data_IF_235256946608
#
_entry.id   IF_235256946608
#
_cell.length_a   1.000
_cell.length_b   1.000
_cell.length_c   1.000
_cell.angle_alpha   90.00
_cell.angle_beta   90.00
_cell.angle_gamma   90.00
#
_symmetry.space_group_name_H-M   'P 1'
#
loop_
_entity.id
_entity.type
_entity.pdbx_description
1 polymer ?
#
# COMPACT_ATOMS: atom_id res chain seq x y z
N UNK A 1 -10.87 -2.35 26.03
CA UNK A 1 -10.31 -2.35 24.95
C UNK A 1 -10.86 -1.72 23.64
N UNK A 2 -12.03 -2.07 23.42
CA UNK A 2 -12.91 -1.85 22.11
C UNK A 2 -13.47 -0.14 22.22
N UNK A 3 -13.47 0.38 23.00
CA UNK A 3 -13.61 1.87 23.37
C UNK A 3 -12.77 2.74 22.73
N UNK A 4 -11.41 2.09 23.54
CA UNK A 4 -9.77 2.39 23.19
C UNK A 4 -9.49 2.39 21.39
N UNK A 5 -10.01 1.46 21.06
CA UNK A 5 -9.89 1.14 19.54
C UNK A 5 -10.34 1.89 18.40
N UNK A 6 -11.89 2.03 19.16
CA UNK A 6 -12.79 2.69 18.29
C UNK A 6 -12.88 4.46 19.09
N UNK A 7 -11.62 5.01 19.29
CA UNK A 7 -11.22 6.46 19.70
C UNK A 7 -11.03 6.89 18.40
N UNK A 8 -10.41 6.69 17.37
CA UNK A 8 -9.97 7.06 16.49
C UNK A 8 -10.08 6.19 15.19
N UNK A 9 -10.44 6.85 13.51
CA UNK A 9 -10.27 5.75 12.84
C UNK A 9 -8.88 5.36 12.40
N UNK A 10 -7.86 6.03 12.21
CA UNK A 10 -6.39 5.69 12.42
C UNK A 10 -6.28 4.69 13.22
N UNK A 11 -6.59 4.93 14.34
CA UNK A 11 -6.49 3.46 15.75
C UNK A 11 -6.97 1.94 14.98
N UNK A 12 -7.71 2.26 14.65
CA UNK A 12 -8.96 1.10 14.37
C UNK A 12 -8.36 0.26 13.47
N UNK A 13 -8.17 1.31 12.26
CA UNK A 13 -7.98 0.89 10.43
C UNK A 13 -6.62 0.29 10.65
N UNK A 14 -5.18 1.09 11.42
CA UNK A 14 -4.00 0.68 11.71
C UNK A 14 -4.07 -0.95 12.25
N UNK A 15 -4.57 -1.04 12.69
CA UNK A 15 -4.74 -2.12 13.89
C UNK A 15 -5.27 -3.17 13.29
N UNK A 16 -6.41 -3.18 12.19
CA UNK A 16 -6.67 -3.84 11.29
C UNK A 16 -5.31 -3.94 10.15
N UNK A 17 -4.81 -3.01 9.69
CA UNK A 17 -3.85 -3.13 8.66
C UNK A 17 -2.38 -3.52 9.41
N UNK A 18 -2.05 -3.62 10.32
CA UNK A 18 -0.66 -4.59 11.37
C UNK A 18 -1.48 -5.93 11.24
N UNK A 19 -2.34 -6.41 11.94
CA UNK A 19 -2.67 -7.99 11.47
C UNK A 19 -2.78 -8.18 10.61
N UNK A 20 -3.55 -7.55 9.97
CA UNK A 20 -3.23 -7.82 8.00
C UNK A 20 -2.18 -8.04 7.39
N UNK A 21 -1.05 -6.91 7.31
CA UNK A 21 0.08 -7.53 6.88
C UNK A 21 0.91 -8.40 7.41
N UNK A 22 0.98 -9.35 9.36
CA UNK A 22 1.47 -10.43 9.28
C UNK A 22 0.57 -11.90 9.01
N UNK A 23 -0.96 -11.39 8.77
CA UNK A 23 -1.67 -12.72 8.66
C UNK A 23 -1.56 -12.88 6.83
N UNK A 24 -1.64 -11.91 5.79
CA UNK A 24 -1.39 -11.87 3.93
C UNK A 24 -0.26 -12.91 4.28
N UNK A 25 0.83 -12.15 4.76
CA UNK A 25 2.35 -12.83 4.86
C UNK A 25 3.10 -13.56 5.05
N UNK A 26 2.18 -14.25 6.33
CA UNK A 26 2.29 -15.71 6.65
C UNK A 26 1.34 -16.53 5.90
N UNK A 27 0.05 -16.50 5.60
CA UNK A 27 -0.62 -17.09 4.30
C UNK A 27 0.30 -17.57 3.06
N UNK A 28 0.87 -16.63 2.57
CA UNK A 28 1.34 -16.49 1.53
C UNK A 28 3.06 -17.21 1.66
N UNK A 29 3.38 -17.07 2.96
CA UNK A 29 5.06 -17.85 3.02
C UNK A 29 4.02 -19.09 3.40
N UNK A 30 3.24 -19.66 3.85
CA UNK A 30 2.29 -21.32 4.00
C UNK A 30 2.28 -21.62 2.75
N UNK A 31 1.86 -20.97 1.86
CA UNK A 31 1.35 -21.46 0.59
C UNK A 31 2.73 -21.60 -0.37
N UNK A 32 3.79 -20.71 -0.18
CA UNK A 32 4.63 -21.21 -1.08
C UNK A 32 5.90 -21.95 -0.45
N UNK A 33 5.62 -22.66 1.05
CA UNK A 33 6.15 -23.44 1.68
C UNK A 33 5.28 -24.36 1.18
N UNK A 34 4.20 -24.91 1.28
CA UNK A 34 3.18 -25.48 0.97
C UNK A 34 3.48 -26.56 -0.57
N UNK A 35 4.20 -25.62 -1.62
CA UNK A 35 4.27 -25.85 -2.76
C UNK A 35 6.05 -26.34 -3.01
N UNK A 36 6.83 -25.85 -2.21
CA UNK A 36 8.20 -26.14 -2.19
C UNK A 36 8.10 -27.65 -1.29
N UNK A 37 7.88 -27.36 -0.56
CA UNK A 37 8.22 -29.27 0.18
C UNK A 37 6.97 -30.04 0.08
N UNK A 38 6.18 -29.97 -0.91
CA UNK A 38 4.84 -30.82 -1.28
C UNK A 38 3.53 -30.96 -0.05
N UNK A 39 3.71 -30.04 0.68
CA UNK A 39 2.99 -30.54 1.66
C UNK A 39 1.34 -30.87 1.30
N UNK A 40 1.23 -32.59 1.75
CA UNK A 40 0.00 -33.32 0.87
C UNK A 40 -1.21 -32.93 1.58
N UNK A 41 -1.41 -32.12 2.60
CA UNK A 41 -2.57 -31.50 3.12
C UNK A 41 -2.63 -30.07 3.13
N UNK A 42 -2.12 -29.37 2.30
CA UNK A 42 -2.44 -27.85 2.54
C UNK A 42 -3.19 -27.76 1.78
N UNK A 43 -4.42 -27.04 2.15
CA UNK A 43 -5.57 -26.56 1.64
C UNK A 43 -5.69 -25.62 0.47
N UNK A 44 -5.55 -26.29 -0.89
CA UNK A 44 -5.74 -25.14 -1.94
C UNK A 44 -6.65 -24.15 -2.33
N UNK A 45 -6.03 -22.63 -2.26
CA UNK A 45 -7.40 -21.77 -2.18
C UNK A 45 -7.86 -21.38 -3.96
N UNK A 46 -9.14 -21.79 -3.56
CA UNK A 46 -10.37 -21.50 -5.00
C UNK A 46 -9.89 -20.85 -6.05
N UNK A 47 -8.97 -20.38 -6.01
CA UNK A 47 -8.33 -19.60 -7.16
C UNK A 47 -6.76 -19.40 -7.22
N UNK A 48 -6.48 -18.77 -8.57
CA UNK A 48 -4.99 -19.28 -8.66
C UNK A 48 -4.13 -18.42 -6.86
N UNK A 49 -3.22 -18.76 -6.55
CA UNK A 49 -2.77 -18.55 -5.30
C UNK A 49 -1.90 -16.90 -5.60
N UNK A 50 -1.34 -17.09 -6.59
CA UNK A 50 -0.92 -15.37 -6.76
C UNK A 50 -1.96 -14.31 -6.84
N UNK A 51 -2.76 -14.81 -7.32
CA UNK A 51 -3.78 -13.59 -7.67
C UNK A 51 -4.68 -13.58 -6.64
N UNK A 52 -4.94 -14.41 -5.64
CA UNK A 52 -5.30 -14.20 -3.94
C UNK A 52 -4.29 -13.50 -3.00
N UNK A 53 -2.91 -13.68 -3.64
CA UNK A 53 -1.74 -12.91 -2.92
C UNK A 53 -2.16 -11.69 -3.21
N UNK A 54 -1.97 -11.28 -4.76
CA UNK A 54 -1.63 -10.13 -5.27
C UNK A 54 -3.19 -9.24 -4.35
N UNK A 55 -4.12 -9.56 -4.65
CA UNK A 55 -5.54 -8.92 -4.43
C UNK A 55 -5.22 -8.93 -2.69
N UNK A 56 -5.40 -9.78 -1.89
CA UNK A 56 -5.40 -9.64 -0.39
C UNK A 56 -4.19 -8.81 -0.20
N UNK A 57 -3.04 -8.54 -0.82
CA UNK A 57 -2.17 -7.77 -0.26
C UNK A 57 -2.25 -6.18 -0.57
N UNK A 58 -2.75 -6.30 -1.69
CA UNK A 58 -3.07 -4.61 -1.83
C UNK A 58 -4.33 -3.95 -1.16
N UNK A 59 -5.67 -4.75 -1.86
CA UNK A 59 -7.01 -4.09 -0.89
C UNK A 59 -7.09 -4.71 0.32
N UNK A 60 -6.85 -5.87 0.98
CA UNK A 60 -7.24 -6.07 2.29
C UNK A 60 -6.09 -6.14 3.48
N UNK A 61 -4.64 -6.10 2.92
CA UNK A 61 -3.68 -5.84 3.46
C UNK A 61 -3.16 -3.85 3.95
N UNK A 62 -2.88 -3.50 2.51
CA UNK A 62 -3.01 -2.32 2.32
C UNK A 62 -3.89 -1.33 2.69
N UNK A 63 -5.23 -1.89 2.00
CA UNK A 63 -6.70 -0.97 2.51
C UNK A 63 -6.83 -0.41 3.62
N UNK A 64 -6.69 -1.14 4.57
CA UNK A 64 -7.03 -0.57 6.08
C UNK A 64 -5.81 0.46 6.44
N UNK A 65 -4.77 0.84 6.70
CA UNK A 65 -3.56 2.06 6.62
C UNK A 65 -4.58 2.72 5.19
N UNK A 66 -4.82 2.52 4.11
CA UNK A 66 -5.33 3.46 3.28
C UNK A 66 -6.66 4.40 4.10
N UNK A 67 -7.42 3.68 4.65
CA UNK A 67 -8.93 4.02 5.23
C UNK A 67 -8.39 4.73 6.90
N UNK A 68 -7.53 4.30 7.13
CA UNK A 68 -7.01 4.84 8.47
C UNK A 68 -6.31 6.46 8.54
N UNK A 69 -5.24 6.29 7.21
CA UNK A 69 -4.87 7.58 7.41
C UNK A 69 -6.18 8.46 6.54
N UNK A 70 -6.96 8.13 5.58
CA UNK A 70 -7.74 8.97 4.76
C UNK A 70 -8.89 9.27 5.36
N UNK A 71 -9.52 8.46 6.15
CA UNK A 71 -10.57 9.28 7.41
C UNK A 71 -10.13 9.72 8.58
N UNK A 72 -8.86 9.73 8.73
CA UNK A 72 -8.62 10.56 9.85
C UNK A 72 -7.83 12.19 9.07
N UNK A 73 -7.50 12.31 7.46
CA UNK A 73 -6.66 13.41 7.65
C UNK A 73 -7.53 14.26 6.29
N UNK A 74 -8.86 13.17 5.68
CA UNK A 74 -9.61 14.42 4.51
C UNK A 74 -10.18 15.43 5.84
N UNK A 75 -11.35 14.91 6.68
CA UNK A 75 -11.66 16.37 7.74
C UNK A 75 -10.47 17.65 8.12
N UNK A 76 -9.41 16.86 8.32
CA UNK A 76 -8.62 18.21 8.86
C UNK A 76 -8.05 18.73 7.46
N UNK A 77 -7.78 18.14 6.38
CA UNK A 77 -7.44 19.17 5.09
C UNK A 77 -8.60 20.02 4.60
N UNK A 78 -9.62 19.49 4.75
CA UNK A 78 -11.03 20.18 4.34
C UNK A 78 -11.41 21.34 5.56
N UNK A 79 -10.69 21.16 6.52
CA UNK A 79 -11.63 22.46 7.83
C UNK A 79 -12.65 21.54 8.70
N UNK A 80 -12.77 20.09 8.29
CA UNK A 80 -14.19 20.07 8.90
C UNK A 80 -13.68 19.36 10.20
N UNK A 81 -15.02 18.99 11.11
CA UNK A 81 -14.73 18.02 12.16
C UNK A 81 -14.72 16.61 11.95
N UNK A 82 -13.54 16.02 13.05
CA UNK A 82 -13.67 14.91 13.21
C UNK A 82 -14.76 14.04 13.11
N UNK A 83 -14.35 12.75 11.94
CA UNK A 83 -15.57 11.82 11.83
C UNK A 83 -16.05 11.13 13.18
N UNK A 84 -17.53 11.45 12.89
CA UNK A 84 -17.93 10.61 14.06
C UNK A 84 -17.72 8.72 13.83
N UNK A 85 -18.14 7.83 14.80
CA UNK A 85 -17.92 6.66 14.80
C UNK A 85 -18.68 5.97 13.76
N UNK A 86 -19.87 6.17 13.79
CA UNK A 86 -20.92 5.74 12.10
C UNK A 86 -20.53 5.82 10.98
N UNK A 87 -19.24 6.75 10.67
CA UNK A 87 -18.59 7.29 9.66
C UNK A 87 -17.67 6.04 9.19
N UNK A 88 -17.15 5.76 10.57
CA UNK A 88 -15.37 5.15 10.48
C UNK A 88 -15.68 3.22 10.44
N UNK A 89 -16.64 3.08 11.74
CA UNK A 89 -16.32 1.80 12.32
C UNK A 89 -17.12 0.65 10.83
N UNK A 90 -18.45 1.30 10.28
CA UNK A 90 -18.61 -0.13 8.68
C UNK A 90 -17.97 0.06 8.26
N UNK A 91 -16.56 1.08 7.95
CA UNK A 91 -15.87 0.79 6.92
C UNK A 91 -15.27 -0.20 7.66
N UNK A 92 -14.83 -0.23 9.21
CA UNK A 92 -13.55 -1.23 10.00
C UNK A 92 -14.07 -2.28 9.42
N UNK A 93 -15.36 -2.51 9.66
CA UNK A 93 -16.15 -3.90 10.15
C UNK A 93 -16.12 -4.63 8.16
N UNK A 94 -16.53 -3.34 7.48
CA UNK A 94 -16.50 -3.99 5.69
C UNK A 94 -15.33 -4.58 5.19
N UNK A 95 -14.27 -3.48 5.64
CA UNK A 95 -12.81 -3.80 5.05
C UNK A 95 -12.14 -4.66 5.88
N UNK A 96 -12.18 -4.69 7.24
CA UNK A 96 -11.38 -6.09 7.87
C UNK A 96 -11.53 -7.13 7.88
N UNK A 97 -12.83 -7.06 8.20
CA UNK A 97 -14.07 -8.16 8.48
C UNK A 97 -14.24 -9.11 6.69
N UNK A 98 -14.30 -8.52 6.11
CA UNK A 98 -14.29 -9.06 4.86
C UNK A 98 -12.91 -9.28 3.92
N UNK A 99 -11.51 -8.59 4.57
CA UNK A 99 -10.57 -9.33 4.54
C UNK A 99 -10.48 -10.56 5.46
N UNK A 100 -11.02 -10.39 6.91
CA UNK A 100 -10.92 -11.93 7.41
C UNK A 100 -11.44 -12.78 6.95
N UNK A 101 -12.45 -12.46 6.56
CA UNK A 101 -13.58 -13.75 5.64
C UNK A 101 -12.61 -14.52 4.61
N UNK A 102 -12.17 -13.29 3.64
CA UNK A 102 -11.70 -13.69 2.20
C UNK A 102 -10.32 -15.07 2.32
N UNK A 103 -9.63 -14.83 3.93
CA UNK A 103 -8.64 -14.95 3.95
C UNK A 103 -8.91 -16.37 4.59
N UNK A 104 -9.70 -16.39 5.39
CA UNK A 104 -10.63 -18.08 5.69
C UNK A 104 -10.95 -18.48 4.49
N UNK A 105 -11.71 -17.72 3.48
CA UNK A 105 -11.84 -18.43 1.85
C UNK A 105 -10.79 -18.68 1.33
N UNK A 106 -9.65 -18.53 1.60
CA UNK A 106 -8.49 -19.12 0.85
C UNK A 106 -8.03 -20.60 1.33
N UNK A 107 -8.91 -21.26 2.39
CA UNK A 107 -8.68 -22.49 3.01
C UNK A 107 -9.62 -23.37 2.08
N UNK A 108 -10.01 -23.23 0.95
CA UNK A 108 -10.71 -23.49 0.43
C UNK A 108 -11.79 -23.50 0.91
N UNK A 109 -12.34 -22.68 0.59
CA UNK A 109 -13.60 -22.59 1.36
C UNK A 109 -15.31 -21.04 0.28
N UNK A 110 -14.61 -21.65 -0.75
CA UNK A 110 -15.23 -20.45 -1.94
C UNK A 110 -16.43 -19.56 -1.17
N UNK A 111 -17.81 -20.60 -0.76
CA UNK A 111 -18.45 -19.08 -0.61
C UNK A 111 -18.14 -18.18 0.89
N UNK A 112 -17.11 -18.31 1.43
CA UNK A 112 -16.57 -17.24 2.91
C UNK A 112 -15.36 -16.21 1.89
N UNK A 113 -14.77 -16.83 0.91
CA UNK A 113 -14.18 -15.79 0.03
C UNK A 113 -14.86 -15.01 -1.08
N UNK A 114 -16.12 -15.37 -1.24
CA UNK A 114 -16.91 -14.23 -2.24
C UNK A 114 -17.61 -14.06 -1.41
N UNK A 115 -18.13 -13.91 -0.08
CA UNK A 115 -18.77 -12.84 0.84
C UNK A 115 -18.14 -11.96 1.35
N UNK A 116 -16.28 -12.41 1.94
CA UNK A 116 -15.28 -11.73 2.07
C UNK A 116 -15.02 -10.16 0.95
N UNK A 117 -14.52 -10.96 -0.13
CA UNK A 117 -14.63 -9.75 -0.62
C UNK A 117 -16.16 -9.00 -1.29
N UNK A 118 -17.43 -9.31 -1.46
CA UNK A 118 -18.41 -8.51 -1.33
C UNK A 118 -18.51 -7.56 -0.37
N UNK A 119 -18.09 -8.27 1.25
CA UNK A 119 -18.33 -7.54 2.64
C UNK A 119 -17.36 -6.50 2.22
N UNK A 120 -15.85 -6.65 1.71
CA UNK A 120 -14.59 -5.39 1.39
C UNK A 120 -15.08 -4.49 0.47
N UNK A 121 -15.67 -4.72 -0.70
CA UNK A 121 -16.03 -3.90 -1.29
C UNK A 121 -17.10 -2.72 -1.43
N UNK A 122 -17.96 -3.21 -0.40
CA UNK A 122 -19.28 -2.73 0.69
C UNK A 122 -18.45 -2.13 2.05
N UNK A 123 -18.15 -2.39 2.61
CA UNK A 123 -16.91 -1.03 3.76
C UNK A 123 -16.42 -0.16 2.57
N UNK A 124 -15.76 -0.77 1.28
CA UNK A 124 -14.69 0.48 0.75
C UNK A 124 -15.39 1.15 -0.14
N UNK A 125 -16.74 1.00 -0.94
CA UNK A 125 -17.51 1.88 -1.05
C UNK A 125 -18.38 3.06 -0.02
N UNK A 126 -18.61 2.58 1.23
CA UNK A 126 -19.04 2.82 2.56
C UNK A 126 -18.10 4.35 2.75
N UNK A 127 -16.50 3.57 2.69
CA UNK A 127 -15.93 5.05 3.07
C UNK A 127 -15.29 5.70 1.91
N UNK A 128 -15.38 5.54 0.74
CA UNK A 128 -15.61 6.47 -0.51
C UNK A 128 -17.02 7.53 -0.08
N UNK A 129 -17.98 6.82 0.34
CA UNK A 129 -19.21 7.91 0.19
C UNK A 129 -18.95 8.89 1.70
N UNK A 130 -18.24 8.58 2.28
CA UNK A 130 -18.06 9.02 3.52
C UNK A 130 -16.89 10.66 3.31
N UNK A 131 -15.68 10.09 2.71
CA UNK A 131 -14.88 10.97 2.33
C UNK A 131 -15.36 11.75 1.18
N UNK A 132 -15.87 11.65 -0.05
CA UNK A 132 -16.70 12.20 -0.48
C UNK A 132 -17.68 13.16 -0.07
N UNK A 133 -18.26 13.22 1.29
CA UNK A 133 -18.96 13.75 1.39
C UNK A 133 -18.41 15.42 2.64
N UNK A 134 -17.46 14.65 2.98
CA UNK A 134 -16.12 15.67 3.74
C UNK A 134 -15.78 16.53 2.50
N UNK A 135 -15.34 16.29 1.30
CA UNK A 135 -14.79 17.20 0.56
C UNK A 135 -16.05 17.92 -0.41
N UNK A 136 -17.35 17.54 -0.02
CA UNK A 136 -18.93 18.16 -0.64
C UNK A 136 -18.25 19.14 0.04
N UNK A 137 -18.65 18.92 1.26
CA UNK A 137 -18.44 20.18 2.78
C UNK A 137 -17.21 21.05 2.67
N UNK A 138 -16.38 20.80 1.90
CA UNK A 138 -14.96 21.52 1.73
C UNK A 138 -15.35 23.01 1.30
N UNK A 139 -15.20 24.13 1.63
CA UNK A 139 -15.21 25.51 1.47
C UNK A 139 -13.79 25.23 0.14
N UNK A 140 -12.96 24.77 0.55
CA UNK A 140 -11.79 24.90 -0.93
C UNK A 140 -11.43 23.47 -1.07
N UNK A 141 -11.38 23.16 -2.91
CA UNK A 141 -10.80 22.00 -3.29
C UNK A 141 -9.62 21.83 -3.16
N UNK A 142 -9.29 20.49 -2.11
CA UNK A 142 -8.62 20.32 -2.11
C UNK A 142 -7.56 19.00 -3.06
N UNK A 143 -6.65 19.33 -4.18
CA UNK A 143 -6.53 18.47 -5.30
C UNK A 143 -6.20 17.20 -5.18
N UNK A 144 -5.20 17.28 -3.51
CA UNK A 144 -4.37 15.66 -3.11
C UNK A 144 -5.57 15.03 -2.78
N UNK A 145 -6.49 15.43 -1.58
CA UNK A 145 -7.69 14.86 -1.57
C UNK A 145 -8.45 14.23 -2.44
N UNK A 146 -8.87 14.97 -3.60
CA UNK A 146 -9.64 13.98 -4.72
C UNK A 146 -8.74 13.38 -5.17
N UNK A 147 -7.27 13.78 -5.59
CA UNK A 147 -6.13 12.48 -5.93
C UNK A 147 -6.77 11.29 -5.11
N UNK A 148 -6.32 10.97 -4.62
CA UNK A 148 -6.78 9.90 -3.79
C UNK A 148 -8.03 9.39 -3.18
N UNK A 149 -8.75 10.46 -3.90
CA UNK A 149 -10.44 9.69 -3.84
C UNK A 149 -10.59 9.35 -5.42
N UNK A 150 -10.45 9.59 -5.92
CA UNK A 150 -10.12 8.82 -8.00
C UNK A 150 -9.78 7.87 -7.61
N UNK A 151 -8.10 7.40 -6.83
CA UNK A 151 -7.66 6.18 -6.65
C UNK A 151 -8.63 5.11 -5.69
N UNK A 152 -8.93 5.70 -4.70
CA UNK A 152 -10.04 4.72 -4.35
C UNK A 152 -10.89 4.36 -4.51
N UNK A 153 -11.65 5.34 -5.74
CA UNK A 153 -13.29 5.04 -6.66
C UNK A 153 -12.26 3.99 -7.76
N UNK A 154 -11.57 4.20 -8.18
CA UNK A 154 -10.91 3.23 -9.29
C UNK A 154 -10.39 1.88 -8.29
N UNK A 155 -9.83 1.92 -7.47
CA UNK A 155 -9.48 0.59 -6.59
C UNK A 155 -11.21 0.08 -6.36
N UNK A 156 -12.36 0.43 -5.84
CA UNK A 156 -13.64 -0.37 -5.73
C UNK A 156 -14.09 -0.97 -7.31
N UNK A 157 -13.46 0.02 -8.62
CA UNK A 157 -13.55 -0.87 -9.49
C UNK A 157 -12.79 -2.12 -9.68
N UNK A 158 -11.89 -1.76 -9.23
CA UNK A 158 -11.13 -3.52 -9.51
C UNK A 158 -11.48 -4.09 -8.08
N UNK A 159 -11.74 -4.22 -7.41
CA UNK A 159 -12.26 -4.55 -6.33
C UNK A 159 -14.02 -5.39 -6.99
N UNK A 160 -14.81 -4.43 -8.04
CA UNK A 160 -16.50 -4.88 -8.66
C UNK A 160 -15.68 -6.12 -9.37
N UNK A 161 -14.59 -5.88 -10.53
CA UNK A 161 -13.84 -7.01 -11.90
C UNK A 161 -13.79 -8.04 -10.99
N UNK A 162 -12.74 -7.90 -9.85
CA UNK A 162 -12.14 -9.49 -8.89
C UNK A 162 -13.93 -10.00 -8.10
N UNK A 163 -14.68 -9.32 -8.15
CA UNK A 163 -15.60 -9.94 -7.65
C UNK A 163 -16.72 -10.94 -8.68
N UNK A 164 -17.09 -10.00 -9.94
CA UNK A 164 -17.17 -10.96 -10.72
C UNK A 164 -16.46 -11.97 -11.47
N UNK A 165 -15.14 -11.17 -11.33
CA UNK A 165 -14.65 -12.79 -11.58
C UNK A 165 -14.77 -14.10 -10.33
N UNK A 166 -14.77 -14.10 -9.37
CA UNK A 166 -15.61 -14.79 -8.64
C UNK A 166 -16.92 -15.65 -8.71
N UNK A 167 -17.82 -14.19 -9.48
CA UNK A 167 -18.59 -14.74 -9.77
C UNK A 167 -19.12 -15.85 -10.77
N UNK A 168 -17.70 -15.97 -11.73
CA UNK A 168 -17.63 -16.87 -13.02
C UNK A 168 -17.37 -15.46 -14.15
N UNK A 169 -16.85 -14.92 -14.02
CA UNK A 169 -16.72 -13.49 -15.69
C UNK A 169 -15.05 -14.17 -15.79
N UNK A 170 -14.40 -14.25 -16.71
CA UNK A 170 -13.13 -14.10 -17.62
C UNK A 170 -12.09 -14.06 -16.29
N UNK A 171 -10.91 -14.62 -16.78
CA UNK A 171 -9.79 -14.56 -15.65
C UNK A 171 -8.85 -13.15 -16.10
N UNK A 172 -9.53 -12.41 -17.23
CA UNK A 172 -8.94 -10.70 -17.68
C UNK A 172 -9.76 -9.83 -16.84
N UNK A 173 -10.73 -10.19 -16.14
CA UNK A 173 -11.02 -9.45 -15.51
C UNK A 173 -10.04 -9.10 -13.77
N UNK A 174 -9.82 -10.97 -13.16
CA UNK A 174 -9.00 -10.69 -12.40
C UNK A 174 -7.68 -10.28 -12.51
N UNK A 175 -6.90 -10.40 -13.51
CA UNK A 175 -5.85 -9.83 -14.01
C UNK A 175 -5.83 -8.19 -13.83
N UNK A 176 -7.18 -7.39 -14.59
CA UNK A 176 -7.55 -5.91 -14.66
C UNK A 176 -7.12 -5.39 -13.20
N UNK A 177 -8.13 -6.26 -12.34
CA UNK A 177 -8.20 -5.94 -10.84
C UNK A 177 -7.31 -5.52 -10.27
N UNK A 178 -5.99 -6.18 -10.52
CA UNK A 178 -4.63 -6.65 -9.80
C UNK A 178 -3.92 -5.63 -10.00
N UNK A 179 -4.13 -4.95 -11.82
CA UNK A 179 -3.12 -4.33 -12.47
C UNK A 179 -4.00 -2.64 -11.94
N UNK A 180 -4.87 -2.28 -11.78
CA UNK A 180 -6.12 -1.57 -11.05
C UNK A 180 -5.26 -1.00 -9.55
N UNK A 181 -5.30 -2.06 -8.95
CA UNK A 181 -4.75 -2.36 -7.45
C UNK A 181 -3.68 -1.55 -7.29
N UNK A 182 -2.58 -2.09 -8.20
CA UNK A 182 -1.06 -1.51 -8.13
C UNK A 182 -1.11 -0.08 -8.33
N UNK A 183 -1.19 0.03 -9.84
CA UNK A 183 -0.81 1.20 -10.95
C UNK A 183 -2.24 2.56 -10.74
N UNK A 184 -3.11 2.35 -10.04
CA UNK A 184 -4.42 3.20 -10.65
C UNK A 184 -5.05 3.74 -9.33
N UNK A 185 -4.89 2.73 -8.07
CA UNK A 185 -5.36 2.96 -6.49
C UNK A 185 -3.87 2.86 -5.75
N UNK A 186 -3.00 1.78 -5.25
CA UNK A 186 -2.22 2.21 -4.70
C UNK A 186 -0.92 2.97 -4.89
N UNK A 187 -0.51 3.41 -6.44
CA UNK A 187 0.93 4.26 -6.92
C UNK A 187 0.30 5.48 -6.89
N UNK A 188 -1.08 5.80 -7.43
CA UNK A 188 -1.21 7.25 -7.33
C UNK A 188 -1.39 7.80 -5.46
N UNK A 189 -2.03 7.10 -4.53
CA UNK A 189 -2.30 7.24 -3.51
C UNK A 189 -1.13 7.27 -2.49
N UNK A 190 0.14 6.53 -2.60
CA UNK A 190 1.15 7.02 -2.38
C UNK A 190 1.89 7.96 -2.90
N UNK A 191 1.97 7.67 -4.20
CA UNK A 191 2.62 9.30 -4.68
C UNK A 191 1.84 10.86 -4.37
N UNK A 192 0.33 10.58 -4.39
CA UNK A 192 -0.20 11.28 -4.06
C UNK A 192 0.11 12.09 -2.06
N UNK A 193 0.31 11.02 -1.45
CA UNK A 193 0.82 11.24 0.09
C UNK A 193 1.90 12.12 -0.26
N UNK A 194 3.14 11.10 -0.59
CA UNK A 194 4.32 11.75 -0.31
C UNK A 194 4.94 13.17 -0.94
N UNK A 195 4.00 13.51 -2.00
CA UNK A 195 4.01 14.47 -2.85
C UNK A 195 3.70 15.67 -2.17
N UNK A 196 2.41 15.21 -1.27
CA UNK A 196 1.97 16.61 -0.18
C UNK A 196 3.04 16.16 1.04
N UNK A 197 2.51 15.23 1.71
CA UNK A 197 3.53 15.10 3.39
C UNK A 197 4.93 15.12 3.36
N UNK A 198 6.03 15.06 2.12
CA UNK A 198 7.70 14.83 2.15
C UNK A 198 8.10 15.85 2.24
N UNK A 199 7.40 16.93 1.57
CA UNK A 199 8.00 18.04 1.10
C UNK A 199 7.51 19.01 2.79
N UNK A 200 6.64 18.93 2.98
CA UNK A 200 5.84 19.39 4.12
C UNK A 200 6.77 19.19 5.52
N UNK A 201 6.43 17.72 5.49
CA UNK A 201 7.43 17.63 6.45
C UNK A 201 9.39 17.88 6.96
N UNK A 202 9.79 17.74 5.41
CA UNK A 202 10.58 18.61 5.10
C UNK A 202 11.08 20.44 6.09
N UNK A 203 9.90 20.60 5.59
CA UNK A 203 9.89 22.35 5.77
C UNK A 203 9.83 22.46 7.20
N UNK A 204 9.25 21.81 8.21
CA UNK A 204 9.21 21.74 9.61
C UNK A 204 9.96 21.28 10.06
N UNK A 205 11.33 20.88 9.62
CA UNK A 205 12.47 19.80 10.57
C UNK A 205 13.85 20.67 9.60
N UNK A 206 13.25 21.11 8.29
CA UNK A 206 15.14 21.53 7.87
C UNK A 206 15.02 23.22 7.91
N UNK A 207 15.96 23.80 8.54
CA UNK A 207 15.95 25.12 8.64
C UNK A 207 16.16 25.82 6.99
N UNK A 208 15.23 26.74 6.48
CA UNK A 208 15.67 27.15 4.70
C UNK A 208 15.04 26.43 4.50
N UNK A 209 14.41 25.38 4.69
CA UNK A 209 13.91 24.20 3.44
C UNK A 209 13.05 25.02 2.34
N UNK A 210 12.87 25.21 1.08
CA UNK A 210 12.37 25.58 0.22
C UNK A 210 10.98 24.27 -0.22
N UNK A 211 10.09 24.58 -0.52
CA UNK A 211 9.00 23.82 -0.32
C UNK A 211 8.99 23.10 -2.11
N UNK A 212 8.56 22.05 -2.94
CA UNK A 212 9.11 21.92 -4.12
C UNK A 212 7.62 21.09 -4.04
N UNK A 213 6.52 21.22 -4.20
CA UNK A 213 5.31 21.08 -4.64
C UNK A 213 4.66 20.96 -6.20
N UNK A 214 5.21 21.15 -7.37
CA UNK A 214 4.70 21.58 -8.85
C UNK A 214 3.05 21.00 -9.22
N UNK A 215 2.32 21.90 -9.15
CA UNK A 215 0.98 21.20 -9.31
C UNK A 215 0.66 20.40 -10.10
N UNK A 216 1.09 20.51 -11.41
CA UNK A 216 1.52 19.82 -12.75
C UNK A 216 1.75 18.07 -12.52
N UNK A 217 2.80 18.15 -11.56
CA UNK A 217 2.96 16.30 -11.33
C UNK A 217 1.93 15.44 -10.93
N UNK A 218 1.49 15.51 -10.15
CA UNK A 218 0.12 14.70 -9.94
C UNK A 218 -0.31 14.67 -11.44
N UNK A 219 -1.29 15.43 -12.07
CA UNK A 219 -2.17 14.88 -13.28
C UNK A 219 -0.66 13.82 -14.62
N UNK A 220 0.28 14.28 -14.05
CA UNK A 220 1.37 13.99 -15.53
C UNK A 220 1.88 12.72 -14.75
N UNK A 221 1.52 12.62 -13.64
CA UNK A 221 1.77 11.15 -13.30
C UNK A 221 0.72 10.13 -13.50
N UNK A 222 -0.54 10.69 -13.03
CA UNK A 222 -1.87 9.58 -13.17
C UNK A 222 -1.54 9.81 -15.10
N UNK A 223 -1.77 10.35 -16.07
CA UNK A 223 -1.85 10.12 -16.88
C UNK A 223 -1.12 9.60 -17.91
N UNK A 224 0.60 9.15 -17.09
CA UNK A 224 1.67 8.26 -17.67
C UNK A 224 1.20 6.89 -16.79
N UNK A 225 0.42 7.14 -15.87
CA UNK A 225 0.14 5.26 -14.96
C UNK A 225 -0.95 4.34 -15.92
N UNK A 226 -1.59 5.66 -16.08
CA UNK A 226 -2.96 5.44 -17.32
C UNK A 226 -2.25 4.60 -18.34
N UNK A 227 -1.56 5.39 -19.17
CA UNK A 227 -0.64 5.15 -20.45
C UNK A 227 0.27 3.89 -20.15
N UNK A 228 0.66 3.38 -19.13
CA UNK A 228 1.47 2.47 -18.41
C UNK A 228 0.78 1.60 -18.57
N UNK A 229 -0.73 1.20 -18.08
CA UNK A 229 -2.24 0.07 -18.43
C UNK A 229 -2.33 -0.31 -19.53
N UNK A 230 -2.67 1.13 -20.13
CA UNK A 230 -3.48 0.99 -21.41
C UNK A 230 -2.15 0.47 -22.78
N UNK A 231 -0.79 0.38 -22.66
CA UNK A 231 0.07 0.07 -23.73
C UNK A 231 0.20 -1.32 -23.21
N UNK A 232 0.17 -1.81 -21.83
CA UNK A 232 0.01 -2.97 -21.12
C UNK A 232 -1.13 -3.75 -21.54
N UNK A 233 -1.78 -3.39 -21.64
CA UNK A 233 -3.66 -4.36 -22.03
C UNK A 233 -2.82 -4.12 -23.63
N UNK A 234 -2.76 -3.45 -24.33
CA UNK A 234 -2.36 -3.55 -25.94
C UNK A 234 -1.06 -4.34 -26.34
N UNK A 235 -0.72 -5.09 -25.18
CA UNK A 235 0.60 -5.53 -25.72
C UNK A 235 1.51 -4.19 -26.37
N UNK A 236 1.97 -3.61 -26.08
CA UNK A 236 2.97 -2.40 -26.54
C UNK A 236 3.94 -2.42 -25.57
N UNK A 237 4.69 -3.62 -25.65
CA UNK A 237 6.23 -3.31 -24.31
C UNK A 237 6.76 -2.06 -24.68
N UNK A 238 7.46 -1.48 -26.26
CA UNK A 238 8.19 -0.68 -26.32
C UNK A 238 7.75 0.78 -26.05
N UNK A 239 6.75 1.06 -26.24
CA UNK A 239 5.58 2.41 -26.22
C UNK A 239 5.45 2.01 -24.54
N UNK A 240 5.27 1.31 -24.05
CA UNK A 240 4.95 0.93 -22.80
C UNK A 240 6.07 1.56 -21.80
N UNK A 241 7.10 1.16 -22.16
CA UNK A 241 8.76 1.88 -21.74
C UNK A 241 8.71 3.05 -21.61
N UNK A 242 8.56 3.54 -22.87
CA UNK A 242 8.56 5.39 -22.63
C UNK A 242 7.73 5.96 -21.50
N UNK A 243 6.57 5.50 -21.66
CA UNK A 243 6.13 5.92 -20.19
C UNK A 243 6.59 5.36 -19.19
N UNK A 244 7.33 4.36 -18.84
CA UNK A 244 7.93 3.59 -17.51
C UNK A 244 9.15 4.86 -17.12
N UNK A 245 9.87 5.08 -18.54
CA UNK A 245 11.33 5.73 -18.46
C UNK A 245 10.58 7.02 -17.69
N UNK A 246 9.66 7.77 -18.88
CA UNK A 246 8.98 8.98 -18.23
C UNK A 246 8.67 9.18 -16.86
N UNK A 247 7.95 7.98 -16.25
CA UNK A 247 7.49 7.87 -14.68
C UNK A 247 8.90 8.24 -14.09
N UNK A 248 9.71 7.19 -14.25
CA UNK A 248 11.53 6.82 -13.55
C UNK A 248 11.91 8.57 -13.24
N UNK A 249 11.90 9.16 -14.85
CA UNK A 249 12.41 10.89 -14.34
C UNK A 249 11.48 12.20 -13.91
N UNK A 250 10.23 10.98 -13.91
CA UNK A 250 9.63 12.55 -13.32
C UNK A 250 9.53 11.94 -11.66
N UNK A 251 9.52 10.67 -11.21
CA UNK A 251 9.92 10.54 -9.49
C UNK A 251 11.06 10.70 -9.69
N UNK A 252 12.53 10.39 -9.78
CA UNK A 252 13.61 10.78 -9.99
C UNK A 252 13.88 12.30 -9.55
N UNK A 253 13.47 13.25 -10.73
CA UNK A 253 13.06 14.57 -10.40
C UNK A 253 12.76 15.36 -8.80
N UNK A 254 11.83 14.61 -8.64
CA UNK A 254 10.92 14.88 -7.74
C UNK A 254 12.05 14.54 -5.82
N UNK A 255 12.69 13.23 -5.96
CA UNK A 255 13.48 12.59 -4.97
C UNK A 255 14.81 14.29 -5.40
N UNK A 256 15.20 14.13 -5.88
CA UNK A 256 16.07 15.44 -6.27
C UNK A 256 16.01 16.65 -5.78
N UNK A 257 14.77 17.10 -6.39
CA UNK A 257 14.26 18.22 -5.85
C UNK A 257 13.83 18.69 -4.42
N UNK A 258 13.99 17.73 -3.83
CA UNK A 258 13.70 17.75 -2.53
C UNK A 258 14.64 17.04 -1.46
N UNK A 259 15.88 16.96 -1.92
CA UNK A 259 16.79 17.23 -1.43
C UNK A 259 17.26 16.19 -0.39
N UNK A 260 17.32 14.99 -0.45
CA UNK A 260 17.72 14.11 0.44
C UNK A 260 18.94 13.77 1.55
N UNK A 261 19.99 14.18 1.00
CA UNK A 261 20.73 14.63 1.58
C UNK A 261 21.01 15.50 2.42
N UNK A 262 20.01 16.02 2.58
CA UNK A 262 19.56 17.32 3.70
C UNK A 262 18.98 16.81 4.80
N UNK A 263 18.54 15.78 4.89
CA UNK A 263 17.20 15.08 5.52
C UNK A 263 18.43 14.22 6.65
N UNK A 264 19.20 14.23 7.14
CA UNK A 264 20.15 13.69 8.49
C UNK A 264 19.33 13.04 9.84
N UNK A 265 18.37 14.36 10.25
CA UNK A 265 17.96 14.13 11.34
C UNK A 265 16.67 14.60 11.15
N UNK A 266 14.74 14.11 11.76
CA UNK A 266 15.22 12.59 12.23
C UNK A 266 15.49 11.73 11.49
N UNK A 267 15.90 10.87 11.98
CA UNK A 267 15.93 9.17 10.96
C UNK A 267 14.52 9.24 10.16
N UNK A 268 13.44 9.21 10.64
CA UNK A 268 12.39 8.84 10.11
C UNK A 268 11.99 9.90 8.51
N UNK A 269 12.68 11.02 8.62
CA UNK A 269 12.66 11.54 7.50
C UNK A 269 13.71 11.26 6.57
N UNK A 270 14.71 10.93 6.98
CA UNK A 270 15.98 9.99 6.06
C UNK A 270 15.19 8.94 5.59
N UNK A 271 14.10 8.23 6.47
CA UNK A 271 13.65 6.75 5.98
C UNK A 271 12.83 7.14 4.83
N UNK A 272 11.85 7.98 5.04
CA UNK A 272 10.91 8.51 3.86
C UNK A 272 11.52 8.76 2.31
N UNK A 273 12.88 9.12 2.24
CA UNK A 273 13.30 9.41 1.67
C UNK A 273 14.02 8.08 0.84
N UNK A 274 14.38 7.37 1.73
CA UNK A 274 15.25 5.99 0.89
C UNK A 274 13.93 5.46 0.69
N UNK A 275 12.97 5.24 1.20
CA UNK A 275 11.71 4.35 0.72
C UNK A 275 11.38 4.86 -0.72
N UNK A 276 11.28 6.29 -0.82
CA UNK A 276 10.78 6.89 -1.89
C UNK A 276 11.84 6.83 -3.24
N UNK A 277 12.91 6.44 -2.77
CA UNK A 277 14.00 6.23 -4.04
C UNK A 277 13.53 4.83 -4.45
N UNK A 278 12.79 4.17 -4.18
CA UNK A 278 12.24 2.61 -5.00
C UNK A 278 11.76 3.10 -5.81
N UNK A 279 10.80 4.40 -6.03
CA UNK A 279 9.77 4.73 -7.00
C UNK A 279 10.66 4.51 -8.35
N UNK A 280 11.71 5.93 -8.52
CA UNK A 280 12.09 5.94 -9.70
C UNK A 280 13.09 4.97 -10.28
N UNK A 281 13.57 3.34 -9.34
CA UNK A 281 14.19 2.57 -9.58
C UNK A 281 12.97 1.02 -10.28
N UNK A 282 11.84 1.62 -9.06
CA UNK A 282 10.76 0.41 -9.65
C UNK A 282 10.40 0.61 -11.51
N UNK A 283 10.09 2.43 -11.66
CA UNK A 283 9.79 2.59 -12.70
C UNK A 283 11.14 2.56 -14.21
N UNK A 284 11.97 2.47 -13.81
CA UNK A 284 13.12 2.09 -14.47
C UNK A 284 13.66 1.12 -14.65
N UNK A 285 13.50 -0.17 -13.96
CA UNK A 285 13.37 -1.56 -14.30
C UNK A 285 12.03 -1.69 -14.76
N UNK A 286 11.17 -1.11 -15.33
CA UNK A 286 9.85 -1.39 -16.10
C UNK A 286 10.38 -1.28 -17.25
N UNK A 287 10.82 -0.04 -17.28
CA UNK A 287 11.48 0.73 -19.03
C UNK A 287 12.30 -0.45 -19.18
N UNK A 288 13.50 -0.86 -18.94
CA UNK A 288 14.33 -1.47 -18.64
C UNK A 288 13.61 -3.08 -19.50
N UNK A 289 11.94 -3.66 -18.91
CA UNK A 289 11.85 -4.59 -19.25
C UNK A 289 10.69 -4.28 -20.70
N UNK A 290 10.21 -3.46 -20.67
CA UNK A 290 9.77 -2.69 -21.86
C UNK A 290 10.63 -2.83 -23.22
N UNK A 291 11.59 -2.52 -22.84
CA UNK A 291 12.62 -2.32 -23.93
C UNK A 291 13.71 -3.73 -24.15
N UNK A 292 13.22 -4.38 -23.62
CA UNK A 292 13.72 -6.16 -23.98
C UNK A 292 12.68 -6.62 -24.67
N UNK A 293 11.44 -5.80 -24.86
CA UNK A 293 10.13 -6.78 -25.25
C UNK A 293 9.34 -7.35 -24.15
N UNK A 294 9.39 -7.69 -23.08
CA UNK A 294 9.10 -7.95 -22.31
C UNK A 294 7.70 -7.52 -21.87
N UNK A 295 6.48 -9.16 -22.33
CA UNK A 295 5.07 -8.21 -21.62
C UNK A 295 4.84 -8.16 -20.75
N UNK A 296 3.57 -8.16 -19.45
CA UNK A 296 3.27 -7.72 -18.75
C UNK A 296 3.40 -8.90 -17.49
N UNK A 297 4.14 -8.93 -15.96
CA UNK A 297 4.81 -10.01 -15.61
C UNK A 297 6.16 -10.90 -16.02
N UNK A 298 7.43 -10.50 -17.21
CA UNK A 298 8.02 -10.76 -17.43
C UNK A 298 9.37 -10.66 -16.08
N UNK A 299 10.50 -11.37 -16.44
CA UNK A 299 11.39 -11.02 -15.57
C UNK A 299 11.94 -9.71 -14.68
N UNK A 300 11.89 -8.74 -15.75
CA UNK A 300 11.80 -7.40 -15.13
C UNK A 300 11.27 -6.57 -14.56
N UNK A 301 9.75 -7.34 -15.43
CA UNK A 301 8.55 -6.54 -14.68
C UNK A 301 8.11 -7.11 -13.22
N UNK A 302 8.76 -8.55 -12.86
CA UNK A 302 8.73 -9.01 -12.05
C UNK A 302 9.67 -7.98 -10.60
N UNK A 303 10.67 -7.96 -11.26
CA UNK A 303 11.76 -7.54 -10.52
C UNK A 303 11.12 -5.63 -10.11
N UNK A 304 10.64 -5.11 -11.05
CA UNK A 304 10.16 -3.96 -10.95
C UNK A 304 9.05 -3.68 -10.23
N UNK A 305 8.02 -4.75 -10.39
CA UNK A 305 6.83 -5.14 -9.08
C UNK A 305 6.97 -5.00 -7.79
N UNK A 306 8.82 -6.02 -7.51
CA UNK A 306 9.21 -6.42 -6.30
C UNK A 306 9.71 -4.90 -5.78
N UNK A 307 10.57 -4.08 -6.37
CA UNK A 307 10.63 -2.51 -6.23
C UNK A 307 9.61 -1.54 -5.58
N UNK A 308 8.76 -1.79 -6.37
CA UNK A 308 7.53 -0.98 -6.30
C UNK A 308 6.85 -1.09 -4.94
N UNK A 309 6.85 -2.52 -4.48
CA UNK A 309 5.40 -3.17 -3.26
C UNK A 309 6.43 -3.43 -2.10
N UNK A 310 7.42 -4.10 -2.41
CA UNK A 310 8.62 -3.81 -1.05
C UNK A 310 9.27 -3.13 -0.67
N UNK A 311 9.89 -2.56 -1.91
CA UNK A 311 11.15 -1.20 -1.64
C UNK A 311 10.52 0.00 -1.72
N UNK A 312 9.23 0.35 -2.06
CA UNK A 312 8.42 1.35 -2.07
C UNK A 312 7.39 1.44 -1.26
N UNK A 313 6.38 0.59 -1.59
CA UNK A 313 4.84 0.44 -0.72
C UNK A 313 5.53 -0.12 0.87
N UNK A 314 6.00 -1.09 0.87
CA UNK A 314 6.15 -1.48 2.16
C UNK A 314 7.26 -0.41 2.72
N UNK A 315 8.33 0.11 2.80
CA UNK A 315 9.19 0.81 3.09
C UNK A 315 8.42 1.89 3.18
N UNK A 316 7.59 2.61 2.81
CA UNK A 316 6.90 3.69 3.02
C UNK A 316 5.79 3.59 4.01
N UNK A 317 5.52 2.10 4.19
CA UNK A 317 4.01 2.27 4.85
C UNK A 317 4.51 2.40 6.69
N UNK A 318 5.81 1.47 6.81
CA UNK A 318 6.67 1.42 8.29
C UNK A 318 7.07 2.94 8.48
N UNK A 319 7.44 3.52 7.56
CA UNK A 319 8.05 5.04 7.62
C UNK A 319 6.92 5.95 8.19
N UNK A 320 5.38 5.67 7.29
CA UNK A 320 4.79 6.85 7.72
C UNK A 320 3.47 6.06 8.60
N UNK A 321 3.38 4.78 8.51
CA UNK A 321 2.47 4.40 9.69
C UNK A 321 3.45 4.92 10.95
N UNK A 322 4.43 4.29 11.37
CA UNK A 322 5.55 4.69 12.08
C UNK A 322 4.92 6.09 12.66
N UNK A 323 5.16 6.99 11.81
CA UNK A 323 4.90 8.23 12.18
C UNK A 323 3.75 8.72 12.66
N UNK A 324 2.20 8.60 11.80
CA UNK A 324 1.29 8.91 12.12
C UNK A 324 0.85 7.97 13.67
N UNK A 325 1.47 6.98 13.56
CA UNK A 325 1.11 6.39 15.15
C UNK A 325 1.73 6.84 16.33
N UNK A 326 2.85 7.55 15.95
CA UNK A 326 4.11 8.34 17.10
C UNK A 326 3.02 9.19 17.40
N UNK A 327 2.78 10.50 16.43
CA UNK A 327 2.29 11.34 15.92
C UNK A 327 0.91 11.63 16.67
N UNK A 328 -0.13 10.21 16.82
CA UNK A 328 -1.65 10.29 17.29
C UNK A 328 -1.20 9.71 18.77
N UNK A 329 -0.38 9.04 19.44
CA UNK A 329 -0.43 8.19 20.35
C UNK A 329 0.81 9.16 21.19
N UNK A 330 1.08 10.36 21.41
CA UNK A 330 2.04 11.39 22.22
C UNK A 330 3.04 11.17 22.30
N UNK A 331 3.84 10.17 21.00
CA UNK A 331 5.13 9.60 21.21
C UNK A 331 6.30 10.81 20.69
N UNK A 332 7.28 10.73 20.97
CA UNK A 332 8.21 11.44 20.14
C UNK A 332 8.62 10.68 18.55
N UNK A 333 8.46 11.84 17.96
CA UNK A 333 8.59 11.19 16.48
C UNK A 333 9.95 11.08 15.76
N UNK A 334 10.51 9.46 16.40
CA UNK A 334 11.84 9.67 16.27
C UNK A 334 11.69 7.99 16.05
N UNK A 335 12.53 7.61 14.87
CA UNK A 335 13.20 5.94 14.75
C UNK A 335 13.42 5.77 16.21
N UNK A 336 12.79 4.52 16.38
CA UNK A 336 13.16 3.82 17.15
C UNK A 336 13.65 2.69 16.96
N UNK A 337 14.54 1.75 17.34
CA UNK A 337 15.01 0.16 17.11
C UNK A 337 14.68 -0.28 16.75
N UNK A 338 13.02 -0.78 17.06
CA UNK A 338 12.12 -1.90 16.03
C UNK A 338 11.56 -1.41 14.61
N UNK A 339 10.83 0.11 14.20
CA UNK A 339 11.06 0.77 13.38
C UNK A 339 12.10 0.37 12.33
N UNK A 340 13.42 0.78 13.04
CA UNK A 340 14.83 0.84 12.24
C UNK A 340 14.99 -0.51 11.63
N UNK A 341 15.22 -1.79 12.59
CA UNK A 341 15.07 -3.39 12.11
C UNK A 341 13.78 -3.48 11.24
N UNK A 342 13.05 -3.56 11.58
CA UNK A 342 12.27 -3.25 10.65
C UNK A 342 12.11 -2.48 9.17
N UNK A 343 12.62 -1.46 9.29
CA UNK A 343 12.91 -1.23 7.35
C UNK A 343 14.36 -1.75 6.97
N UNK A 344 15.32 -1.17 7.43
CA UNK A 344 16.31 -2.38 7.27
C UNK A 344 16.50 -3.94 6.85
N UNK A 345 15.77 -4.72 7.34
CA UNK A 345 15.45 -5.91 7.34
C UNK A 345 14.26 -5.70 5.52
N UNK A 346 13.81 -5.18 5.69
CA UNK A 346 12.73 -4.98 4.52
C UNK A 346 13.47 -4.46 3.43
N UNK A 347 14.50 -3.50 3.33
CA UNK A 347 15.39 -3.52 2.41
C UNK A 347 16.29 -4.41 1.78
N UNK A 348 16.67 -5.54 2.69
CA UNK A 348 17.31 -6.83 2.23
C UNK A 348 16.67 -7.09 2.20
N UNK A 349 15.28 -7.25 2.24
CA UNK A 349 14.31 -8.44 1.39
C UNK A 349 13.73 -8.25 0.00
N UNK A 350 13.96 -6.22 -0.26
CA UNK A 350 13.45 -6.12 -1.36
C UNK A 350 14.81 -6.21 -2.63
N UNK A 351 15.83 -5.92 -1.72
CA UNK A 351 17.22 -6.24 -2.53
C UNK A 351 16.92 -7.68 -3.40
N UNK A 352 16.97 -8.85 -2.27
CA UNK A 352 16.73 -9.85 -2.24
C UNK A 352 15.59 -10.56 -3.12
N UNK A 353 14.24 -9.81 -3.51
CA UNK A 353 13.78 -10.14 -4.32
C UNK A 353 13.86 -9.75 -5.71
N UNK A 354 14.40 -8.42 -5.68
CA UNK A 354 14.48 -7.68 -7.29
C UNK A 354 15.90 -8.59 -8.14
N UNK A 355 16.33 -9.36 -7.55
CA UNK A 355 17.59 -9.72 -7.69
C UNK A 355 17.28 -11.38 -8.16
N UNK A 356 16.44 -12.19 -7.20
CA UNK A 356 15.68 -13.23 -7.44
C UNK A 356 14.67 -13.08 -8.96
N UNK A 357 14.13 -12.09 -8.92
CA UNK A 357 13.35 -12.49 -10.12
C UNK A 357 13.63 -12.04 -11.32
N UNK A 358 15.02 -11.69 -11.50
CA UNK A 358 15.91 -11.60 -12.67
C UNK A 358 17.06 -13.13 -12.38
N UNK A 359 17.52 -13.28 -11.60
CA UNK A 359 18.66 -14.65 -11.43
C UNK A 359 17.45 -15.96 -11.29
N UNK A 360 16.32 -15.94 -10.67
CA UNK A 360 15.83 -16.83 -11.42
C UNK A 360 16.49 -18.35 -9.85
N UNK A 361 16.55 -17.65 -8.34
CA UNK A 361 17.05 -18.96 -7.95
C UNK A 361 15.70 -20.04 -7.19
N UNK A 362 14.19 -19.56 -7.70
CA UNK A 362 13.06 -20.99 -7.70
C UNK A 362 12.64 -20.99 -6.10
N UNK A 363 11.77 -22.07 -5.91
CA UNK A 363 10.99 -21.68 -5.21
C UNK A 363 11.53 -21.58 -3.49
N UNK A 364 12.35 -21.92 -3.47
CA UNK A 364 12.92 -21.70 -2.03
C UNK A 364 13.42 -20.39 -1.43
N UNK A 365 14.10 -19.91 -2.37
CA UNK A 365 14.27 -18.45 -2.50
C UNK A 365 13.10 -17.00 -2.17
N UNK A 366 11.94 -17.61 -3.13
CA UNK A 366 10.31 -17.44 -3.02
C UNK A 366 10.14 -17.37 -1.34
N UNK A 367 10.31 -18.73 -0.92
CA UNK A 367 9.90 -18.86 0.36
C UNK A 367 10.52 -17.90 1.46
N UNK A 368 11.80 -18.17 1.33
CA UNK A 368 12.91 -17.71 2.31
C UNK A 368 12.79 -16.14 2.30
N UNK A 369 12.31 -15.62 1.42
CA UNK A 369 12.60 -14.17 1.24
C UNK A 369 10.77 -13.70 1.53
N UNK A 370 9.70 -14.09 1.57
CA UNK A 370 8.56 -14.29 2.08
C UNK A 370 8.37 -14.24 4.07
N UNK A 371 8.88 -15.71 4.09
CA UNK A 371 9.43 -15.83 5.76
C UNK A 371 10.41 -14.54 6.36
N UNK A 372 11.14 -14.11 5.57
CA UNK A 372 11.84 -12.65 6.22
C UNK A 372 11.06 -11.64 6.07
N UNK A 373 10.27 -11.63 5.43
CA UNK A 373 9.24 -10.24 5.58
C UNK A 373 8.48 -10.38 6.67
N UNK A 374 8.07 -11.57 6.88
CA UNK A 374 6.86 -11.83 8.34
C UNK A 374 7.75 -11.81 9.15
N UNK A 375 9.43 -12.12 9.29
CA UNK A 375 10.25 -11.72 10.63
C UNK A 375 10.53 -10.14 10.90
N UNK A 376 10.74 -9.49 9.76
CA UNK A 376 10.95 -7.78 9.93
C UNK A 376 10.02 -7.32 10.11
N UNK A 377 8.13 -7.84 9.74
CA UNK A 377 7.40 -6.87 10.40
C UNK A 377 6.85 -7.26 11.69
N UNK A 378 6.97 -8.84 11.72
CA UNK A 378 6.45 -9.26 13.47
C UNK A 378 6.61 -8.14 14.45
N UNK A 379 8.22 -8.03 15.00
CA UNK A 379 8.03 -7.00 16.26
C UNK A 379 7.56 -5.38 15.91
N UNK A 380 7.37 -5.08 14.39
CA UNK A 380 7.21 -3.66 14.19
C UNK A 380 5.19 -3.73 14.50
N UNK A 381 5.03 -4.76 14.29
CA UNK A 381 3.25 -4.82 14.07
C UNK A 381 2.65 -5.30 15.26
N UNK A 382 3.47 -5.88 16.09
CA UNK A 382 3.14 -6.57 17.67
C UNK A 382 3.07 -5.15 18.36
N UNK A 383 4.07 -4.34 18.22
CA UNK A 383 4.53 -3.03 18.88
C UNK A 383 3.46 -1.94 18.42
N UNK A 384 3.06 -1.98 16.68
CA UNK A 384 1.65 -0.73 17.09
C UNK A 384 0.89 -1.56 17.39
N UNK A 385 -0.34 -2.65 17.41
CA UNK A 385 -0.68 -3.07 17.69
C UNK A 385 -0.82 -2.84 19.39
N UNK A 386 0.10 -3.12 20.16
CA UNK A 386 -0.15 -2.62 21.79
C UNK A 386 -0.24 -0.88 21.76
N UNK A 387 0.50 -0.37 20.83
CA UNK A 387 -0.04 1.74 20.87
C UNK A 387 -1.77 1.42 20.71
N UNK A 388 -2.04 0.79 19.65
CA UNK A 388 -3.53 1.01 19.26
C UNK A 388 -4.62 0.48 20.56
N UNK A 389 -3.82 -0.31 21.33
CA UNK A 389 -4.83 -1.37 22.07
C UNK A 389 -4.83 -1.00 23.75
N UNK A 390 -3.46 0.13 23.76
CA UNK A 390 -3.41 0.93 25.38
C UNK A 390 -3.79 2.55 25.66
N UNK A 391 -4.31 2.92 26.10
CA UNK A 391 -3.84 4.58 26.14
C UNK A 391 -3.00 4.98 25.83
N UNK A 392 -3.48 6.10 25.29
CA UNK A 392 -2.43 7.48 24.74
C UNK A 392 -1.20 7.71 25.99
N UNK A 393 -0.07 8.00 25.86
CA UNK A 393 0.99 8.37 26.45
C UNK A 393 0.73 9.64 27.29
N UNK A 394 0.09 10.43 26.23
CA UNK A 394 -0.38 12.42 26.49
C UNK A 394 -1.06 12.13 27.64
N UNK A 395 -2.16 11.30 27.91
CA UNK A 395 -3.64 11.42 28.73
C UNK A 395 -5.00 12.09 27.95
N UNK A 396 -4.69 12.32 26.63
CA UNK A 396 -5.43 12.80 25.49
C UNK A 396 -6.69 11.11 25.32
N UNK A 397 -7.81 11.58 24.87
CA UNK A 397 -8.97 10.69 24.31
C UNK A 397 -8.11 9.68 23.36
N UNK A 398 -7.84 8.54 23.73
CA UNK A 398 -7.37 7.36 22.93
C UNK A 398 -7.01 6.22 23.76
#
# INVERSE_FOLDING_TARGET
>A
MAQILAAAPHRMMFFAGATAVLLSMLWWTLALAAGTWSWAHWPQAPIPTIWAHAMLAQYGMLGPFIFGFTLTVFPRWSGQPELRRGAYVPVFIGVFGGYVLAVIGLLDLRPLLLAGFALLLAGWLYGITRLLGVLRAARSRDHWAWSILAALTLGALGLALFLAFLLGAPGALALAAIRIGTFVFLMPVFFTVTHRMLPFFSSSVIAGYRVVRPAWSLPAAWLLLLAHLLLGALDQPRLRALSDALLALLFLGHWIAWQPWKARRPGLLSVLYMAFAWLPLSFALFAVGGMHGEGNYGAWDMAALHALTVGFFGSMLVAMVTRVTHGHSGRPLRMGAIPWFTFLALQAVAIARVIDSLAGYGALAYTLTAAAWVAAFLPWALRAAWIYLTPRRDGRPG
#
